data_IF_787292859291
#
_entry.id   IF_787292859291
#
_cell.length_a   1.000
_cell.length_b   1.000
_cell.length_c   1.000
_cell.angle_alpha   90.00
_cell.angle_beta   90.00
_cell.angle_gamma   90.00
#
_symmetry.space_group_name_H-M   'P 1'
#
loop_
_entity.id
_entity.type
_entity.pdbx_description
1 polymer ?
#
# COMPACT_ATOMS: atom_id res chain seq x y z
N UNK A 1 -6.42 1.19 8.26
CA UNK A 1 -7.31 0.13 8.95
C UNK A 1 -7.45 -0.87 10.26
N UNK A 2 -6.29 -1.26 10.26
CA UNK A 2 -6.02 -1.73 11.38
C UNK A 2 -5.09 -0.86 12.72
N UNK A 3 -4.43 0.18 12.03
CA UNK A 3 -4.27 1.43 12.65
C UNK A 3 -4.88 2.00 13.65
N UNK A 4 -6.12 2.61 12.43
CA UNK A 4 -7.44 3.20 13.29
C UNK A 4 -8.32 2.25 14.52
N UNK A 5 -8.64 0.93 14.01
CA UNK A 5 -8.70 0.29 15.36
C UNK A 5 -7.97 -0.08 16.29
N UNK A 6 -6.68 0.17 16.39
CA UNK A 6 -5.63 -0.08 17.36
C UNK A 6 -5.31 1.82 17.99
N UNK A 7 -5.90 2.48 17.49
CA UNK A 7 -6.25 3.73 18.24
C UNK A 7 -7.24 4.10 18.59
N UNK A 8 -8.19 3.66 18.74
CA UNK A 8 -9.98 3.74 19.13
C UNK A 8 -10.46 4.47 18.29
N UNK A 9 -10.05 4.69 17.08
CA UNK A 9 -10.85 5.44 15.66
C UNK A 9 -12.37 4.73 15.57
N UNK A 10 -12.81 4.83 15.97
CA UNK A 10 -14.11 3.90 15.43
C UNK A 10 -15.15 4.20 13.95
N UNK A 11 -15.04 5.54 13.75
CA UNK A 11 -15.99 6.11 12.47
C UNK A 11 -15.24 6.06 11.18
N UNK A 12 -14.76 5.28 10.55
CA UNK A 12 -13.74 4.79 9.07
C UNK A 12 -14.99 4.52 8.03
N UNK A 13 -14.52 5.85 6.80
CA UNK A 13 -15.43 5.73 5.62
C UNK A 13 -14.17 5.41 4.74
N UNK A 14 -14.27 4.54 3.49
CA UNK A 14 -13.44 3.70 2.66
C UNK A 14 -13.79 4.06 1.08
N UNK A 15 -12.99 5.38 0.64
CA UNK A 15 -13.50 6.05 -0.58
C UNK A 15 -12.72 5.02 -1.19
N UNK A 16 -13.48 4.24 -2.36
CA UNK A 16 -13.34 3.54 -3.49
C UNK A 16 -13.46 4.07 -5.08
N UNK A 17 -13.02 3.41 -5.90
CA UNK A 17 -13.23 3.23 -7.35
C UNK A 17 -13.44 2.33 -8.15
N UNK A 18 -12.68 1.98 -9.00
CA UNK A 18 -12.77 0.77 -9.91
C UNK A 18 -12.25 -0.22 -9.34
N UNK A 19 -11.98 -1.44 -9.90
CA UNK A 19 -11.16 -2.60 -9.33
C UNK A 19 -11.16 -2.90 -8.01
N UNK A 20 -12.18 -2.32 -7.11
CA UNK A 20 -12.35 -2.63 -5.33
C UNK A 20 -12.84 -3.72 -5.05
N UNK A 21 -13.05 -4.94 -6.13
CA UNK A 21 -13.90 -6.26 -5.79
C UNK A 21 -12.58 -6.42 -4.91
N UNK A 22 -11.59 -6.86 -4.79
CA UNK A 22 -10.35 -7.65 -3.84
C UNK A 22 -10.16 -6.91 -2.72
N UNK A 23 -10.15 -5.71 -2.67
CA UNK A 23 -10.77 -4.90 -1.00
C UNK A 23 -11.54 -5.16 -0.57
N UNK A 24 -12.87 -4.92 -1.26
CA UNK A 24 -14.34 -5.19 -0.22
C UNK A 24 -13.81 -6.61 0.36
N UNK A 25 -13.55 -7.50 -0.31
CA UNK A 25 -14.07 -8.88 0.04
C UNK A 25 -12.57 -8.70 1.19
N UNK A 26 -11.72 -8.11 1.08
CA UNK A 26 -10.51 -8.06 2.22
C UNK A 26 -11.68 -7.24 3.40
N UNK A 27 -11.73 -5.94 3.43
CA UNK A 27 -12.59 -5.16 4.22
C UNK A 27 -13.62 -6.17 4.77
N UNK A 28 -14.51 -6.87 3.95
CA UNK A 28 -15.62 -7.55 4.54
C UNK A 28 -15.08 -8.99 5.51
N UNK A 29 -14.01 -9.36 5.00
CA UNK A 29 -13.57 -10.58 6.05
C UNK A 29 -12.64 -10.46 6.98
N UNK A 30 -11.75 -9.20 7.35
CA UNK A 30 -10.82 -9.07 7.75
C UNK A 30 -11.77 -7.72 8.97
N UNK A 31 -12.48 -7.06 8.87
CA UNK A 31 -13.06 -6.27 9.66
C UNK A 31 -14.28 -6.18 9.82
N UNK A 32 -15.10 -7.57 9.87
CA UNK A 32 -16.58 -7.97 10.53
C UNK A 32 -16.54 -8.48 11.76
N UNK A 33 -16.70 -7.52 12.30
CA UNK A 33 -16.66 -7.21 13.88
C UNK A 33 -18.24 -8.00 14.49
N UNK A 34 -19.02 -8.73 13.48
CA UNK A 34 -20.32 -9.53 13.90
C UNK A 34 -19.41 -10.57 15.41
N UNK A 35 -18.24 -10.59 15.35
CA UNK A 35 -17.75 -12.31 16.00
C UNK A 35 -17.04 -11.77 17.15
N UNK A 36 -17.49 -10.61 17.63
CA UNK A 36 -16.82 -10.38 19.27
C UNK A 36 -15.63 -9.56 19.27
N UNK A 37 -15.40 -8.52 18.41
CA UNK A 37 -14.84 -7.26 18.46
C UNK A 37 -15.61 -6.24 18.98
N UNK A 38 -16.09 -5.43 19.46
CA UNK A 38 -16.85 -4.63 20.00
C UNK A 38 -16.34 -2.89 19.39
N UNK A 39 -17.02 -2.28 18.16
CA UNK A 39 -15.96 -0.95 18.05
C UNK A 39 -17.27 -0.04 19.09
N UNK A 40 -17.84 -0.31 20.11
CA UNK A 40 -18.79 0.35 20.42
C UNK A 40 -19.81 1.00 19.75
N UNK A 41 -20.06 2.30 19.17
CA UNK A 41 -21.10 2.90 18.23
C UNK A 41 -20.40 3.03 16.49
N UNK A 42 -19.39 2.24 16.64
CA UNK A 42 -18.43 2.56 15.50
C UNK A 42 -18.68 2.21 14.42
N UNK A 43 -18.33 2.48 13.31
CA UNK A 43 -18.67 1.59 11.88
C UNK A 43 -17.35 1.60 11.00
N UNK A 44 -17.32 0.64 10.02
CA UNK A 44 -16.65 0.83 8.55
C UNK A 44 -17.50 1.04 7.69
N UNK A 45 -17.50 2.21 6.99
CA UNK A 45 -18.42 1.99 5.54
C UNK A 45 -17.75 2.58 4.65
N UNK A 46 -17.63 1.31 2.92
CA UNK A 46 -17.20 1.72 2.27
C UNK A 46 -18.30 2.80 1.09
N UNK A 47 -17.52 3.62 0.79
CA UNK A 47 -18.02 4.41 -0.32
C UNK A 47 -17.47 4.36 -1.56
N UNK A 48 -18.51 3.93 -2.86
CA UNK A 48 -18.02 3.83 -3.72
C UNK A 48 -17.86 5.41 -4.34
N UNK A 49 -17.23 5.60 -5.96
CA UNK A 49 -16.88 6.52 -6.58
C UNK A 49 -18.49 6.50 -7.57
N UNK A 50 -19.60 7.67 -6.97
CA UNK A 50 -20.79 7.70 -8.05
C UNK A 50 -20.12 8.00 -9.16
N UNK A 51 -21.10 7.74 -10.45
CA UNK A 51 -20.66 8.24 -11.70
C UNK A 51 -22.11 8.88 -12.21
N UNK A 52 -22.15 9.96 -12.32
CA UNK A 52 -23.07 10.64 -12.86
C UNK A 52 -22.69 10.78 -14.61
N UNK A 53 -24.04 10.83 -15.19
CA UNK A 53 -24.34 10.54 -16.55
C UNK A 53 -24.28 12.11 -17.18
N UNK A 54 -23.44 12.55 -17.70
CA UNK A 54 -22.91 13.83 -17.95
C UNK A 54 -22.24 13.83 -19.77
N UNK A 55 -22.56 14.78 -20.26
CA UNK A 55 -22.36 14.60 -21.65
C UNK A 55 -20.09 14.45 -21.96
N UNK A 56 -19.97 14.47 -20.84
CA UNK A 56 -18.25 13.88 -20.99
C UNK A 56 -17.98 12.72 -20.42
N UNK A 57 -18.47 11.97 -20.63
CA UNK A 57 -18.45 10.66 -19.77
C UNK A 57 -18.24 9.88 -18.35
N UNK A 58 -17.67 9.22 -17.80
CA UNK A 58 -17.68 8.42 -16.73
C UNK A 58 -16.56 8.88 -15.81
N UNK A 59 -17.00 10.35 -14.77
CA UNK A 59 -16.09 10.55 -14.14
C UNK A 59 -15.51 10.00 -12.89
N UNK A 60 -14.39 9.53 -12.76
CA UNK A 60 -13.95 9.14 -11.19
C UNK A 60 -13.26 9.87 -10.24
N UNK A 61 -13.40 10.46 -9.29
CA UNK A 61 -12.12 10.91 -8.63
C UNK A 61 -10.78 11.21 -9.23
N UNK A 62 -11.03 12.43 -9.19
CA UNK A 62 -9.97 13.49 -9.88
C UNK A 62 -8.59 13.74 -8.67
N UNK A 63 -8.65 13.08 -7.49
CA UNK A 63 -7.91 13.44 -6.61
C UNK A 63 -8.66 13.04 -5.10
N UNK A 64 -7.33 13.06 -4.27
CA UNK A 64 -8.04 13.00 -3.30
C UNK A 64 -8.96 14.04 -2.32
N UNK A 65 -8.73 15.46 -2.93
CA UNK A 65 -9.56 16.32 -2.29
C UNK A 65 -11.07 16.31 -3.03
N UNK A 66 -11.17 15.98 -4.09
CA UNK A 66 -12.43 15.80 -5.13
C UNK A 66 -13.35 14.43 -4.39
N UNK A 67 -12.44 13.32 -3.93
CA UNK A 67 -13.20 12.08 -3.39
C UNK A 67 -13.94 12.62 -2.25
N UNK A 68 -13.21 13.56 -1.33
CA UNK A 68 -13.61 14.08 -0.10
C UNK A 68 -14.99 14.83 -0.22
N UNK A 69 -14.66 15.60 -1.18
CA UNK A 69 -15.70 16.69 -1.59
C UNK A 69 -16.94 15.76 -2.32
N UNK A 70 -17.02 15.11 -2.50
CA UNK A 70 -17.89 14.09 -3.57
C UNK A 70 -18.82 13.72 -2.17
N UNK A 71 -18.75 13.47 -0.90
CA UNK A 71 -18.88 12.60 0.47
C UNK A 71 -19.30 14.04 1.52
N UNK A 72 -19.11 15.31 1.32
CA UNK A 72 -19.19 16.58 2.21
C UNK A 72 -20.15 16.16 2.96
N UNK A 73 -20.98 15.74 2.62
CA UNK A 73 -22.29 15.64 3.24
C UNK A 73 -22.52 15.13 4.66
N UNK A 74 -21.64 13.91 4.10
CA UNK A 74 -21.21 13.13 5.30
C UNK A 74 -21.42 14.03 6.57
N UNK A 75 -20.69 14.75 6.19
CA UNK A 75 -20.13 16.09 8.15
C UNK A 75 -21.27 16.86 8.33
N UNK A 76 -22.42 16.77 7.66
CA UNK A 76 -24.02 17.24 8.10
C UNK A 76 -24.49 16.29 8.39
N UNK A 77 -24.51 15.10 8.46
CA UNK A 77 -25.16 13.80 9.14
C UNK A 77 -25.22 14.08 10.62
N UNK A 78 -26.39 13.45 11.20
CA UNK A 78 -26.55 13.93 12.61
C UNK A 78 -25.46 12.86 13.35
N UNK A 79 -24.88 11.84 13.04
CA UNK A 79 -24.07 10.83 13.47
C UNK A 79 -22.74 11.70 13.49
N UNK A 80 -22.40 12.47 12.83
CA UNK A 80 -21.12 13.73 12.67
C UNK A 80 -20.97 14.79 13.82
N UNK A 81 -21.99 14.94 14.18
CA UNK A 81 -22.31 16.40 15.30
C UNK A 81 -21.46 16.54 16.05
N UNK A 82 -20.69 15.15 16.76
CA UNK A 82 -19.51 15.55 17.92
C UNK A 82 -18.47 15.20 16.99
N UNK A 83 -18.09 15.36 15.65
CA UNK A 83 -16.74 15.20 15.37
C UNK A 83 -16.34 16.62 15.00
N UNK A 84 -14.95 16.64 15.54
CA UNK A 84 -14.36 17.82 15.38
C UNK A 84 -13.13 18.16 14.63
N UNK A 85 -12.57 16.90 14.64
CA UNK A 85 -11.30 16.33 13.95
C UNK A 85 -11.59 15.41 12.47
N UNK A 86 -10.77 15.56 11.76
CA UNK A 86 -11.05 14.54 10.21
C UNK A 86 -10.10 14.23 10.38
N UNK A 87 -9.32 12.70 10.11
CA UNK A 87 -8.53 12.02 9.70
C UNK A 87 -8.03 11.75 8.10
N UNK A 88 -7.70 11.76 7.47
CA UNK A 88 -7.48 11.64 6.03
C UNK A 88 -6.45 10.72 6.15
N UNK A 89 -6.50 9.51 5.63
CA UNK A 89 -5.23 8.62 5.13
C UNK A 89 -5.16 8.02 3.74
N UNK A 90 -3.82 8.14 3.23
CA UNK A 90 -3.72 7.00 2.13
C UNK A 90 -3.96 5.68 2.24
N UNK A 91 -4.21 5.33 0.82
CA UNK A 91 -4.65 3.48 1.17
C UNK A 91 -3.89 2.93 0.76
N UNK A 92 -2.33 3.12 0.33
CA UNK A 92 -1.39 2.44 -0.31
C UNK A 92 -0.03 2.58 0.46
N UNK A 93 -0.27 2.63 2.08
CA UNK A 93 1.11 2.96 2.38
C UNK A 93 1.27 1.71 3.75
N UNK A 94 2.35 1.33 4.14
CA UNK A 94 2.93 0.58 4.99
C UNK A 94 3.45 1.16 6.23
N UNK A 95 2.48 0.99 7.72
CA UNK A 95 2.99 1.48 8.69
C UNK A 95 2.32 0.98 10.04
N UNK A 96 3.00 1.37 10.60
CA UNK A 96 2.62 1.20 12.17
C UNK A 96 2.13 2.29 12.85
N UNK A 97 1.25 3.20 13.38
CA UNK A 97 1.06 4.48 14.13
C UNK A 97 0.10 4.28 15.00
N UNK A 98 0.21 5.02 15.89
CA UNK A 98 -0.98 5.32 16.93
C UNK A 98 -1.63 6.91 16.48
N UNK A 99 -2.52 6.85 16.01
CA UNK A 99 -3.59 8.01 15.40
C UNK A 99 -3.74 9.45 16.61
N UNK A 100 -3.93 8.92 17.59
CA UNK A 100 -4.20 9.46 18.71
C UNK A 100 -2.93 10.51 19.45
N UNK A 101 -1.86 10.15 19.13
CA UNK A 101 -1.17 11.15 19.67
C UNK A 101 -0.57 11.99 18.11
N UNK A 102 -0.64 11.54 17.21
CA UNK A 102 -1.06 12.67 16.15
C UNK A 102 -2.21 13.52 16.35
N UNK A 103 -3.35 13.60 16.91
CA UNK A 103 -4.68 13.91 17.20
C UNK A 103 -4.40 14.89 18.54
N UNK A 104 -3.74 14.42 19.32
CA UNK A 104 -3.28 14.86 20.21
C UNK A 104 -2.68 16.55 20.29
N UNK A 105 -1.25 16.16 19.78
CA UNK A 105 -0.50 17.11 18.84
C UNK A 105 -1.13 18.08 18.26
N UNK A 106 -2.21 17.68 17.36
CA UNK A 106 -3.13 18.92 16.54
C UNK A 106 -4.13 19.56 17.55
N UNK A 107 -4.47 18.96 18.77
CA UNK A 107 -5.12 19.84 19.39
C UNK A 107 -4.60 20.45 20.56
N UNK A 108 -3.71 20.20 20.91
CA UNK A 108 -2.53 20.63 21.75
C UNK A 108 -1.82 22.16 21.07
N UNK A 109 -1.62 21.70 19.79
CA UNK A 109 -0.81 22.93 19.00
C UNK A 109 -2.12 24.01 18.43
N UNK A 110 -2.72 24.11 18.75
CA UNK A 110 -4.34 24.72 17.90
C UNK A 110 -4.76 24.62 16.50
N UNK A 111 -4.05 23.57 15.97
CA UNK A 111 -3.43 23.32 14.32
C UNK A 111 -4.75 23.54 13.43
N UNK A 112 -5.34 24.54 12.38
CA UNK A 112 -6.02 23.91 12.22
C UNK A 112 -6.04 23.06 10.85
N UNK A 113 -4.68 22.49 10.25
CA UNK A 113 -4.62 21.35 9.58
C UNK A 113 -2.70 20.78 10.47
N UNK A 114 -3.13 19.47 10.41
CA UNK A 114 -1.53 18.56 10.84
C UNK A 114 -1.21 17.97 9.69
N UNK A 115 0.31 17.55 9.51
CA UNK A 115 0.73 16.50 8.59
C UNK A 115 1.48 16.01 8.90
N UNK A 116 1.37 14.89 9.09
CA UNK A 116 2.36 13.71 9.38
C UNK A 116 3.57 13.76 8.05
N UNK A 117 4.50 13.98 8.63
CA UNK A 117 6.19 14.14 8.11
C UNK A 117 6.96 13.34 8.61
N UNK A 118 8.31 13.22 7.84
CA UNK A 118 9.27 12.04 8.39
C UNK A 118 10.30 12.95 7.52
N UNK A 119 11.82 12.93 7.62
CA UNK A 119 12.90 13.10 7.52
C UNK A 119 13.46 12.28 6.04
N UNK A 120 13.44 12.41 4.61
CA UNK A 120 14.06 11.97 3.64
C UNK A 120 15.73 12.04 3.26
N UNK A 121 16.23 10.84 2.53
CA UNK A 121 17.30 11.54 1.78
C UNK A 121 17.12 12.02 0.15
N UNK A 122 17.83 12.60 -0.27
CA UNK A 122 17.65 12.96 -1.43
C UNK A 122 17.09 12.13 -2.65
N UNK A 123 17.71 10.82 -2.88
CA UNK A 123 17.39 9.35 -3.73
C UNK A 123 16.10 9.53 -4.25
N UNK A 124 15.08 9.44 -2.88
CA UNK A 124 13.97 9.28 -2.56
C UNK A 124 12.96 10.66 -2.47
N UNK A 125 13.58 12.09 -1.99
CA UNK A 125 13.16 13.32 -2.18
C UNK A 125 11.96 13.44 -3.32
N UNK A 126 12.32 13.40 -4.82
CA UNK A 126 11.85 13.65 -5.60
C UNK A 126 10.24 12.99 -5.75
N UNK A 127 10.11 11.91 -5.31
CA UNK A 127 8.86 10.81 -5.08
C UNK A 127 7.45 11.44 -4.43
N UNK A 128 7.73 12.69 -3.55
CA UNK A 128 7.09 12.65 -2.01
C UNK A 128 6.46 14.46 -2.17
N UNK A 129 5.42 14.82 -1.65
CA UNK A 129 5.42 16.39 -1.60
C UNK A 129 6.42 16.93 -0.45
N UNK A 130 7.17 17.85 -0.18
CA UNK A 130 8.04 18.02 0.54
C UNK A 130 7.54 19.61 1.14
N UNK A 131 7.98 19.73 2.29
CA UNK A 131 7.98 20.57 3.02
C UNK A 131 8.52 21.45 3.91
N UNK A 132 8.98 22.69 4.28
CA UNK A 132 9.79 23.52 5.06
C UNK A 132 9.05 23.92 6.29
N UNK A 133 9.63 23.59 7.30
CA UNK A 133 8.73 24.20 8.50
C UNK A 133 9.73 25.18 9.32
N UNK A 134 8.98 26.01 10.36
CA UNK A 134 9.56 26.98 11.19
C UNK A 134 10.25 26.35 12.32
N UNK A 135 10.50 26.94 13.45
CA UNK A 135 11.26 26.57 14.83
C UNK A 135 10.09 26.41 15.82
N UNK A 136 9.01 26.64 15.39
CA UNK A 136 7.61 26.12 15.88
C UNK A 136 6.85 25.18 15.18
N UNK A 137 7.08 24.31 14.41
CA UNK A 137 7.01 23.13 13.04
C UNK A 137 5.64 23.62 12.64
N UNK A 138 5.76 24.93 12.81
CA UNK A 138 4.66 25.73 11.39
C UNK A 138 4.91 25.46 9.76
N UNK A 139 4.32 24.66 9.18
CA UNK A 139 3.95 24.72 7.62
C UNK A 139 4.62 26.17 7.03
N UNK A 140 5.70 26.04 5.91
CA UNK A 140 6.03 27.62 5.42
C UNK A 140 6.01 27.98 4.54
N UNK A 141 6.63 26.35 3.87
CA UNK A 141 6.36 25.74 2.26
C UNK A 141 6.10 24.61 2.57
N UNK A 142 5.74 24.68 1.06
CA UNK A 142 4.77 22.53 0.71
C UNK A 142 4.90 22.90 -1.10
N UNK A 143 5.51 21.92 -1.57
CA UNK A 143 6.26 21.53 -3.03
C UNK A 143 5.63 19.80 -3.44
N UNK A 144 4.39 19.67 -4.30
CA UNK A 144 4.24 18.23 -4.71
C UNK A 144 5.56 17.88 -5.31
N UNK A 145 6.08 17.01 -5.38
CA UNK A 145 6.70 15.95 -6.49
C UNK A 145 7.58 16.87 -7.00
N UNK A 146 8.85 17.91 -6.32
CA UNK A 146 9.51 18.50 -6.59
C UNK A 146 10.70 17.82 -7.63
N UNK A 147 11.14 18.49 -8.36
CA UNK A 147 11.85 18.01 -9.60
C UNK A 147 12.99 19.21 -9.70
N UNK A 148 14.65 18.75 -10.15
CA UNK A 148 15.56 19.66 -10.72
C UNK A 148 15.92 20.69 -9.73
N UNK A 149 15.92 22.16 -9.77
CA UNK A 149 16.04 23.40 -8.60
C UNK A 149 15.20 23.43 -7.46
N UNK A 150 13.97 23.17 -8.15
CA UNK A 150 12.83 23.25 -7.45
C UNK A 150 13.59 22.33 -5.97
N UNK A 151 13.51 21.03 -6.25
CA UNK A 151 14.19 19.93 -5.44
C UNK A 151 15.18 20.36 -4.05
N UNK A 152 16.12 20.90 -5.01
CA UNK A 152 17.38 21.37 -4.02
C UNK A 152 16.62 22.96 -3.37
N UNK A 153 15.97 23.84 -3.84
CA UNK A 153 15.47 24.73 -3.09
C UNK A 153 14.32 24.35 -1.80
N UNK A 154 14.17 23.03 -1.96
CA UNK A 154 13.35 22.08 -1.02
C UNK A 154 13.96 21.51 0.06
N UNK A 155 15.66 21.74 0.19
CA UNK A 155 16.71 20.99 1.12
C UNK A 155 16.27 22.12 2.17
N UNK A 156 16.34 21.58 3.67
CA UNK A 156 16.46 21.93 4.96
C UNK A 156 17.41 21.24 5.72
N UNK A 157 17.76 22.16 7.04
CA UNK A 157 18.55 21.32 8.41
C UNK A 157 16.78 20.76 9.42
N UNK A 158 17.23 19.38 9.07
CA UNK A 158 16.07 18.68 9.94
C UNK A 158 16.57 18.30 10.93
N UNK A 159 17.39 19.07 11.78
CA UNK A 159 17.54 19.13 13.28
C UNK A 159 16.57 19.91 13.85
N UNK A 160 15.87 20.69 13.00
CA UNK A 160 14.94 21.07 13.55
C UNK A 160 13.55 19.95 13.91
N UNK A 161 13.45 19.02 13.47
CA UNK A 161 13.02 17.58 14.01
C UNK A 161 13.42 17.30 14.92
N UNK A 162 14.80 17.61 15.21
CA UNK A 162 14.96 16.90 16.70
C UNK A 162 15.92 15.64 16.45
N UNK A 163 16.31 15.87 14.86
CA UNK A 163 17.90 14.51 14.29
C UNK A 163 18.83 15.17 14.61
N UNK A 164 19.76 13.94 14.98
CA UNK A 164 21.36 14.74 15.62
C UNK A 164 21.65 14.55 14.47
N UNK A 165 22.92 15.24 14.24
CA UNK A 165 23.60 16.28 13.05
C UNK A 165 23.95 15.51 12.00
N UNK A 166 24.33 13.67 12.24
CA UNK A 166 24.99 13.22 11.41
C UNK A 166 23.54 12.40 10.42
N UNK A 167 22.20 12.69 11.38
CA UNK A 167 21.47 11.60 10.14
C UNK A 167 20.71 12.79 9.93
N UNK A 168 20.55 13.89 9.89
CA UNK A 168 20.11 15.50 9.31
C UNK A 168 20.78 15.38 8.29
N UNK A 169 22.54 15.30 7.67
CA UNK A 169 22.77 15.74 6.51
C UNK A 169 22.95 14.92 5.60
N UNK A 170 22.33 13.24 6.16
CA UNK A 170 22.06 12.30 5.13
C UNK A 170 20.35 12.29 5.05
N UNK A 171 19.61 13.07 5.83
CA UNK A 171 18.09 13.46 5.43
C UNK A 171 17.85 14.72 5.73
N UNK A 172 18.31 15.05 4.07
CA UNK A 172 17.93 16.96 4.02
C UNK A 172 16.39 17.68 3.82
N UNK A 173 15.56 16.67 3.90
CA UNK A 173 14.18 16.44 3.24
C UNK A 173 13.61 16.36 4.15
N UNK A 174 12.06 17.05 4.01
CA UNK A 174 10.93 16.69 5.30
C UNK A 174 10.09 16.19 4.04
N UNK A 175 9.46 15.18 4.29
CA UNK A 175 8.66 14.35 3.42
C UNK A 175 6.93 14.44 3.84
N UNK A 176 6.04 14.89 3.16
CA UNK A 176 4.76 14.33 3.77
C UNK A 176 4.18 13.51 3.43
N UNK A 177 3.93 12.44 4.59
CA UNK A 177 3.25 10.87 4.36
C UNK A 177 2.05 11.29 3.53
N UNK A 178 1.18 12.20 3.11
CA UNK A 178 -0.08 11.64 3.12
C UNK A 178 -1.13 11.25 3.93
N UNK A 179 -0.58 11.30 5.30
CA UNK A 179 -1.71 11.52 6.20
C UNK A 179 -2.05 13.02 6.96
N UNK A 180 -3.21 13.25 7.30
CA UNK A 180 -3.87 14.84 7.54
C UNK A 180 -4.50 14.78 8.67
N UNK A 181 -4.70 15.77 9.26
CA UNK A 181 -5.93 16.13 10.07
C UNK A 181 -6.15 16.94 9.88
N UNK A 182 -7.37 17.37 9.66
CA UNK A 182 -8.41 18.95 9.50
C UNK A 182 -9.26 18.72 10.53
N UNK A 183 -9.09 20.28 11.24
CA UNK A 183 -10.52 20.88 12.17
C UNK A 183 -11.64 20.73 10.67
N UNK A 184 -12.80 20.01 11.36
CA UNK A 184 -14.32 19.42 10.22
C UNK A 184 -14.07 20.75 9.78
N UNK A 185 -14.53 22.15 10.61
CA UNK A 185 -15.46 23.01 9.95
C UNK A 185 -14.04 23.78 8.88
N UNK A 186 -13.01 23.90 8.67
CA UNK A 186 -11.83 24.31 8.32
C UNK A 186 -11.91 23.44 6.83
N UNK A 187 -11.70 21.79 7.03
CA UNK A 187 -11.92 21.30 5.86
C UNK A 187 -13.01 21.67 4.77
N UNK A 188 -14.25 21.45 5.66
CA UNK A 188 -15.68 21.55 5.09
C UNK A 188 -15.52 23.35 4.36
N UNK A 189 -14.91 24.25 4.77
CA UNK A 189 -14.92 25.73 4.34
C UNK A 189 -14.21 25.61 2.66
N UNK A 190 -12.64 24.92 3.35
CA UNK A 190 -11.93 24.94 1.86
C UNK A 190 -12.49 23.64 0.87
N UNK A 191 -12.97 22.86 1.00
CA UNK A 191 -13.79 21.90 0.16
C UNK A 191 -14.94 22.91 -0.62
N UNK A 192 -15.56 23.39 0.16
CA UNK A 192 -17.47 24.10 -0.77
C UNK A 192 -16.45 25.32 -0.90
N UNK A 193 -16.11 26.17 -0.36
CA UNK A 193 -15.92 27.41 -0.64
C UNK A 193 -14.68 28.06 -1.03
N UNK A 194 -13.34 27.83 -0.25
CA UNK A 194 -12.32 28.43 -0.78
C UNK A 194 -11.64 27.49 -2.18
N UNK A 195 -11.63 26.41 -2.48
CA UNK A 195 -11.20 25.83 -3.36
C UNK A 195 -11.92 24.70 -3.39
N UNK A 196 -13.25 25.00 -4.12
CA UNK A 196 -14.38 24.17 -4.65
C UNK A 196 -14.08 23.41 -6.04
N UNK A 197 -13.12 23.50 -6.92
CA UNK A 197 -12.39 23.10 -7.86
C UNK A 197 -10.88 21.96 -7.84
N UNK A 198 -10.46 22.38 -6.27
CA UNK A 198 -9.39 21.95 -6.31
C UNK A 198 -9.04 19.98 -6.27
N UNK A 199 -8.64 19.13 -6.92
CA UNK A 199 -8.74 18.17 -6.65
C UNK A 199 -7.88 17.26 -5.92
N UNK A 200 -6.84 17.68 -5.23
CA UNK A 200 -5.69 16.97 -4.54
C UNK A 200 -4.98 18.14 -3.58
N UNK A 201 -5.31 17.37 -2.29
CA UNK A 201 -4.77 18.41 -1.27
C UNK A 201 -3.76 18.68 -0.90
N UNK A 202 -2.23 17.55 -1.66
CA UNK A 202 -1.35 17.97 -1.29
C UNK A 202 -0.74 18.66 -2.65
N UNK A 203 -0.79 18.44 -3.52
CA UNK A 203 -0.56 19.67 -4.60
C UNK A 203 -1.21 20.98 -5.20
N UNK A 204 -2.45 21.25 -4.08
CA UNK A 204 -3.24 22.29 -4.30
C UNK A 204 -3.91 22.52 -3.27
N UNK A 205 -4.55 22.25 -2.24
CA UNK A 205 -4.95 22.52 -0.92
C UNK A 205 -4.05 23.17 -0.25
N UNK A 206 -3.22 22.61 0.49
CA UNK A 206 -2.15 22.45 1.34
C UNK A 206 -1.15 23.30 1.24
N UNK A 207 -0.44 23.84 -0.19
CA UNK A 207 0.24 24.85 -0.61
C UNK A 207 -0.34 25.93 -0.58
N UNK A 208 -1.71 26.51 -1.14
CA UNK A 208 -2.48 27.35 -0.94
C UNK A 208 -3.08 27.70 0.41
N UNK A 209 -3.00 26.49 1.72
CA UNK A 209 -3.68 26.96 2.85
C UNK A 209 -2.02 27.15 3.30
N UNK A 210 -0.96 26.94 3.41
CA UNK A 210 -0.29 26.95 4.30
C UNK A 210 0.38 28.86 4.73
N UNK A 211 -0.01 29.34 3.73
CA UNK A 211 0.54 30.90 4.10
C UNK A 211 -0.44 31.44 4.92
N UNK A 212 -1.75 31.00 5.18
CA UNK A 212 -2.68 31.56 5.62
C UNK A 212 -3.49 30.58 6.63
N UNK A 213 -3.35 29.57 6.66
CA UNK A 213 -3.89 28.79 7.92
C UNK A 213 -2.78 28.27 8.43
N UNK A 214 -3.32 27.92 10.09
CA UNK A 214 -2.35 26.93 11.04
C UNK A 214 -1.60 25.57 10.70
N UNK A 215 -1.15 25.61 9.70
CA UNK A 215 -0.20 24.19 9.39
C UNK A 215 0.75 23.70 10.13
N UNK A 216 0.47 22.89 10.79
CA UNK A 216 1.52 22.36 11.61
C UNK A 216 2.07 20.94 11.26
N UNK A 217 3.28 20.49 11.34
CA UNK A 217 3.77 18.82 10.73
C UNK A 217 4.59 18.35 11.84
N UNK A 218 3.81 16.90 12.20
CA UNK A 218 4.00 16.08 12.96
C UNK A 218 5.01 15.06 12.92
N UNK A 219 5.88 14.89 13.41
CA UNK A 219 7.10 13.94 12.85
C UNK A 219 6.60 12.65 12.99
N UNK A 220 6.69 11.68 11.97
CA UNK A 220 6.87 10.22 12.33
C UNK A 220 7.54 9.62 12.69
N UNK A 221 8.36 9.01 13.50
CA UNK A 221 10.01 8.59 13.40
C UNK A 221 10.12 6.75 13.77
N UNK A 222 9.07 6.34 12.65
CA UNK A 222 9.10 4.99 12.68
C UNK A 222 9.02 4.10 11.22
N UNK A 223 9.12 2.78 10.80
CA UNK A 223 8.95 2.84 9.58
C UNK A 223 7.88 3.03 8.71
N UNK A 224 7.98 3.92 7.79
CA UNK A 224 6.89 4.21 6.54
C UNK A 224 7.51 4.11 5.31
N UNK A 225 6.28 3.21 4.25
CA UNK A 225 6.47 3.13 2.78
C UNK A 225 5.49 3.53 1.90
N UNK A 226 5.95 4.25 1.06
CA UNK A 226 4.61 3.89 0.13
C UNK A 226 4.61 2.79 -1.16
N UNK A 227 3.71 2.06 -1.33
CA UNK A 227 3.47 1.01 -1.70
C UNK A 227 2.70 1.16 -3.22
N UNK A 228 2.58 2.09 -3.50
CA UNK A 228 1.85 2.80 -4.64
C UNK A 228 2.21 1.91 -6.09
N UNK A 229 4.01 1.82 -6.13
CA UNK A 229 3.87 1.68 -7.51
C UNK A 229 4.37 0.08 -7.31
N UNK A 230 4.95 -0.51 -8.40
CA UNK A 230 4.98 -2.20 -8.59
C UNK A 230 6.48 -2.13 -8.07
N UNK A 231 7.09 -1.25 -8.37
CA UNK A 231 8.61 -1.24 -7.59
C UNK A 231 9.16 -1.41 -6.47
N UNK A 232 8.16 -0.33 -5.59
CA UNK A 232 7.82 0.20 -4.23
C UNK A 232 7.31 -1.42 -3.32
N UNK A 233 5.97 -1.78 -4.50
CA UNK A 233 5.26 -3.05 -3.98
C UNK A 233 6.26 -3.89 -3.61
N UNK A 234 7.39 -4.35 -4.81
CA UNK A 234 7.82 -5.62 -4.46
C UNK A 234 9.19 -5.25 -3.86
N UNK A 235 9.63 -4.09 -3.43
CA UNK A 235 10.43 -3.91 -2.74
C UNK A 235 10.35 -4.00 -1.31
N UNK A 236 9.75 -3.59 -0.78
CA UNK A 236 8.37 -3.91 0.58
C UNK A 236 8.15 -5.05 1.18
N UNK A 237 8.01 -5.96 -0.03
CA UNK A 237 7.45 -7.47 0.52
C UNK A 237 8.91 -7.53 1.03
N UNK A 238 9.85 -7.97 -0.11
CA UNK A 238 10.92 -8.49 0.04
C UNK A 238 11.58 -8.03 1.06
N UNK A 239 11.70 -6.70 1.71
CA UNK A 239 12.39 -6.37 2.62
C UNK A 239 11.78 -6.92 3.70
N UNK A 240 10.71 -7.22 3.92
CA UNK A 240 10.04 -8.58 5.06
C UNK A 240 11.38 -9.97 5.14
N UNK A 241 11.82 -9.61 4.44
CA UNK A 241 12.68 -11.42 4.55
C UNK A 241 13.68 -11.07 4.94
N UNK A 242 14.41 -9.84 5.01
CA UNK A 242 15.55 -9.25 6.01
C UNK A 242 15.88 -9.50 7.24
N UNK A 243 16.84 -9.59 7.44
CA UNK A 243 17.16 -9.99 8.87
C UNK A 243 18.22 -9.17 9.47
N UNK A 244 17.96 -8.05 10.78
CA UNK A 244 16.24 -7.90 11.26
C UNK A 244 14.91 -7.71 9.84
N UNK A 245 13.94 -7.90 10.48
CA UNK A 245 13.29 -6.98 9.46
C UNK A 245 12.93 -5.78 9.54
N UNK A 246 13.12 -4.99 8.79
CA UNK A 246 12.57 -3.06 9.17
C UNK A 246 10.99 -3.31 9.56
N UNK A 247 10.20 -3.76 8.99
CA UNK A 247 8.56 -4.10 9.71
C UNK A 247 8.11 -4.98 9.82
N UNK A 248 7.91 -5.24 11.22
CA UNK A 248 6.98 -6.95 11.30
C UNK A 248 5.40 -6.25 11.59
N UNK A 249 4.54 -7.30 11.11
CA UNK A 249 3.05 -7.35 11.26
C UNK A 249 2.60 -8.21 12.46
N UNK A 250 3.68 -8.46 13.40
CA UNK A 250 3.48 -9.17 14.66
C UNK A 250 3.55 -8.07 15.77
N UNK A 251 2.80 -8.03 16.48
CA UNK A 251 2.28 -6.90 17.92
C UNK A 251 1.23 -7.39 18.26
N UNK A 252 2.03 -8.03 20.02
CA UNK A 252 0.47 -8.69 20.49
C UNK A 252 -0.43 -8.02 21.05
N UNK A 253 -0.06 -6.23 21.46
CA UNK A 253 -0.98 -4.93 21.96
C UNK A 253 -1.69 -4.41 20.40
N UNK A 254 -1.33 -4.30 19.52
CA UNK A 254 -1.74 -4.07 18.40
C UNK A 254 -1.55 -4.53 16.63
N UNK A 255 -2.23 -5.84 17.10
CA UNK A 255 -2.50 -6.86 15.94
C UNK A 255 -2.98 -6.09 14.52
N UNK A 256 -2.70 -6.33 13.45
CA UNK A 256 -2.96 -6.36 12.12
C UNK A 256 -3.82 -7.08 11.78
N UNK A 257 -5.04 -6.59 11.47
CA UNK A 257 -5.81 -7.46 11.34
C UNK A 257 -5.94 -8.03 9.82
N UNK A 258 -6.21 -9.31 10.01
CA UNK A 258 -6.54 -10.14 8.34
C UNK A 258 -7.46 -11.16 8.75
N UNK A 259 -7.98 -11.28 7.29
CA UNK A 259 -8.69 -12.54 7.34
C UNK A 259 -8.47 -14.27 7.53
N UNK A 260 -9.50 -14.98 8.44
CA UNK A 260 -9.50 -16.21 8.80
C UNK A 260 -9.33 -17.02 7.67
N UNK A 261 -8.71 -17.92 7.57
CA UNK A 261 -8.75 -18.79 6.32
C UNK A 261 -8.60 -20.48 6.79
N UNK A 262 -8.51 -20.62 7.68
CA UNK A 262 -8.73 -21.96 8.20
C UNK A 262 -7.52 -22.90 7.42
N UNK A 263 -6.12 -22.66 7.05
CA UNK A 263 -5.84 -23.33 6.16
C UNK A 263 -4.89 -24.23 6.55
N UNK A 264 -4.29 -25.60 6.38
CA UNK A 264 -3.72 -26.19 6.80
C UNK A 264 -2.29 -25.52 6.68
N UNK A 265 -1.23 -26.35 7.62
CA UNK A 265 0.38 -25.65 7.53
C UNK A 265 1.02 -26.10 6.29
N UNK A 266 2.38 -25.77 5.98
CA UNK A 266 2.43 -25.80 4.50
C UNK A 266 3.51 -27.36 4.83
N UNK A 267 3.47 -27.91 3.90
CA UNK A 267 4.18 -28.59 3.45
C UNK A 267 5.40 -28.71 2.79
N UNK A 268 6.44 -29.06 2.77
CA UNK A 268 8.00 -28.69 2.36
C UNK A 268 8.47 -30.02 2.35
N UNK A 269 8.35 -31.06 1.05
CA UNK A 269 9.79 -31.77 0.88
C UNK A 269 10.74 -31.46 0.12
N UNK A 270 11.99 -32.07 1.21
CA UNK A 270 13.39 -32.07 0.24
C UNK A 270 13.34 -30.78 -0.72
N UNK A 271 13.00 -29.85 0.13
CA UNK A 271 13.28 -28.07 0.04
C UNK A 271 14.34 -27.54 0.21
N UNK A 272 15.12 -26.59 -0.16
CA UNK A 272 15.61 -25.02 0.13
C UNK A 272 15.55 -24.16 0.21
N UNK A 273 15.31 -23.76 1.20
CA UNK A 273 15.01 -22.30 1.58
C UNK A 273 15.18 -21.28 2.27
N UNK A 274 16.09 -20.35 2.13
CA UNK A 274 16.91 -19.40 2.30
C UNK A 274 16.26 -17.70 2.19
N UNK A 275 16.15 -17.01 3.60
CA UNK A 275 15.71 -15.63 3.66
C UNK A 275 14.77 -15.66 2.74
N UNK A 276 13.79 -16.26 3.47
CA UNK A 276 12.13 -16.29 2.53
C UNK A 276 11.33 -16.62 3.56
N UNK A 277 9.97 -16.25 3.45
CA UNK A 277 8.48 -16.17 4.09
C UNK A 277 7.90 -16.99 2.99
N UNK A 278 7.20 -18.20 4.15
CA UNK A 278 6.38 -19.49 3.66
C UNK A 278 5.20 -19.13 3.87
N UNK A 279 3.94 -18.98 3.39
CA UNK A 279 2.99 -18.82 3.92
C UNK A 279 1.98 -20.02 4.42
N UNK A 280 0.41 -20.17 5.10
CA UNK A 280 0.44 -21.22 5.33
C UNK A 280 -0.59 -22.05 3.89
N UNK A 281 -0.72 -23.39 4.26
CA UNK A 281 -0.89 -24.28 3.46
C UNK A 281 -0.46 -24.13 1.61
N UNK A 282 0.69 -24.25 1.71
CA UNK A 282 1.82 -24.13 0.45
C UNK A 282 2.13 -25.98 0.32
N UNK A 283 2.20 -25.97 -0.98
CA UNK A 283 2.92 -27.59 -1.15
C UNK A 283 4.43 -27.41 -2.34
N UNK A 284 5.63 -27.30 -1.32
CA UNK A 284 6.64 -27.26 -2.16
C UNK A 284 7.36 -28.55 -1.69
N UNK A 285 7.83 -29.04 -3.43
CA UNK A 285 8.50 -30.64 -3.56
C UNK A 285 9.56 -29.94 -4.49
N UNK A 286 10.59 -30.76 -3.57
CA UNK A 286 12.30 -30.42 -4.02
C UNK A 286 12.53 -29.48 -4.96
N UNK A 287 12.50 -27.98 -4.40
CA UNK A 287 12.46 -26.64 -5.02
C UNK A 287 13.60 -26.21 -4.08
N UNK A 288 14.02 -24.71 -4.91
CA UNK A 288 14.83 -23.88 -3.94
C UNK A 288 14.31 -22.63 -4.21
N UNK A 289 14.16 -21.88 -2.88
CA UNK A 289 13.44 -20.79 -2.83
C UNK A 289 14.90 -19.78 -1.84
N UNK A 290 14.83 -18.57 -2.64
CA UNK A 290 15.57 -17.27 -2.17
C UNK A 290 15.61 -15.93 -2.21
N UNK A 291 15.49 -15.49 -0.87
CA UNK A 291 14.83 -14.49 -1.07
C UNK A 291 13.46 -13.99 -1.10
N UNK A 292 12.79 -14.66 -1.31
CA UNK A 292 11.29 -14.70 -1.79
C UNK A 292 10.53 -15.05 -0.85
N UNK A 293 9.11 -14.11 -0.93
CA UNK A 293 7.84 -14.36 -1.01
C UNK A 293 7.12 -15.23 -1.09
N UNK A 294 6.20 -16.19 -1.13
CA UNK A 294 5.38 -17.15 -1.22
C UNK A 294 4.00 -17.02 -0.18
N UNK A 295 3.09 -16.79 -1.25
CA UNK A 295 1.62 -16.56 -0.74
C UNK A 295 1.23 -17.68 -0.11
N UNK A 296 -0.31 -17.65 -0.09
CA UNK A 296 -1.10 -18.75 0.77
C UNK A 296 -1.16 -20.15 -0.24
N UNK A 297 -1.36 -20.89 0.03
CA UNK A 297 -2.02 -22.14 -1.45
C UNK A 297 -1.05 -22.14 -2.24
N UNK A 298 0.02 -21.89 -2.46
CA UNK A 298 1.10 -21.98 -3.36
C UNK A 298 1.22 -23.10 -3.55
N UNK A 299 1.66 -23.84 -4.74
CA UNK A 299 2.20 -24.98 -5.06
C UNK A 299 3.17 -24.79 -5.94
N UNK A 300 4.69 -25.42 -5.54
CA UNK A 300 5.62 -25.62 -6.56
C UNK A 300 6.51 -26.45 -6.68
N UNK A 301 6.45 -27.07 -7.52
CA UNK A 301 6.67 -28.59 -8.24
C UNK A 301 8.08 -28.74 -8.28
N UNK A 302 8.51 -30.22 -8.54
CA UNK A 302 10.15 -30.44 -8.26
C UNK A 302 11.22 -29.83 -9.42
N UNK A 303 12.10 -29.73 -8.70
CA UNK A 303 13.36 -28.78 -9.36
C UNK A 303 13.00 -27.06 -9.99
N UNK A 304 11.96 -26.29 -8.88
CA UNK A 304 11.68 -25.20 -9.53
C UNK A 304 12.76 -24.45 -8.71
N UNK A 305 13.25 -23.31 -9.18
CA UNK A 305 14.44 -22.26 -8.57
C UNK A 305 13.32 -20.79 -8.22
N UNK A 306 12.91 -20.31 -7.50
CA UNK A 306 12.57 -18.95 -7.38
C UNK A 306 13.49 -17.90 -6.40
N UNK A 307 13.79 -16.76 -7.01
CA UNK A 307 15.15 -16.24 -6.32
C UNK A 307 14.19 -14.58 -6.71
N UNK A 308 14.44 -13.63 -5.48
CA UNK A 308 14.01 -12.54 -5.46
C UNK A 308 12.52 -12.21 -5.92
N UNK A 309 11.54 -13.62 -5.55
CA UNK A 309 10.17 -13.55 -6.04
C UNK A 309 9.07 -13.43 -4.95
N UNK A 310 8.03 -12.57 -5.33
CA UNK A 310 6.75 -12.29 -4.29
C UNK A 310 5.61 -12.90 -5.04
N UNK A 311 5.69 -14.17 -4.76
CA UNK A 311 3.89 -14.99 -5.41
C UNK A 311 2.98 -14.83 -4.39
N UNK A 312 1.63 -14.08 -5.11
CA UNK A 312 0.93 -13.88 -4.12
C UNK A 312 0.32 -15.00 -3.78
N UNK A 313 0.22 -16.36 -4.67
CA UNK A 313 -0.37 -17.61 -4.06
C UNK A 313 -2.02 -17.73 -4.50
N UNK A 314 -2.86 -18.07 -4.03
CA UNK A 314 -4.00 -18.57 -4.91
C UNK A 314 -5.45 -18.51 -3.90
N UNK A 315 -6.42 -18.34 -4.70
CA UNK A 315 -8.05 -18.44 -3.91
C UNK A 315 -8.73 -19.36 -3.49
N UNK A 316 -7.80 -20.82 -4.07
CA UNK A 316 -8.62 -22.04 -3.48
C UNK A 316 -6.98 -23.33 -4.18
N UNK A 317 -7.91 -24.24 -3.81
CA UNK A 317 -7.10 -25.80 -4.34
C UNK A 317 -7.98 -25.72 -5.46
N UNK A 318 -6.87 -26.69 -6.42
CA UNK A 318 -7.31 -27.55 -7.23
C UNK A 318 -6.87 -28.80 -6.50
N UNK A 319 -7.96 -30.02 -6.60
CA UNK A 319 -8.14 -31.27 -6.13
C UNK A 319 -7.01 -31.89 -6.81
N UNK A 320 -6.51 -33.03 -6.46
CA UNK A 320 -5.43 -34.24 -7.41
C UNK A 320 -6.47 -34.84 -8.08
N UNK A 321 -7.70 -34.97 -8.49
CA UNK A 321 -8.34 -35.77 -9.84
C UNK A 321 -8.41 -34.42 -11.11
N UNK A 322 -9.02 -33.15 -10.50
CA UNK A 322 -8.78 -31.58 -11.28
C UNK A 322 -7.53 -31.55 -12.04
N UNK A 323 -6.41 -32.29 -11.07
CA UNK A 323 -4.71 -31.54 -11.41
C UNK A 323 -4.67 -32.48 -12.21
N UNK A 324 -4.87 -34.00 -12.59
CA UNK A 324 -4.62 -35.14 -13.38
C UNK A 324 -5.68 -34.92 -14.82
N UNK A 325 -6.57 -34.41 -14.92
CA UNK A 325 -7.51 -33.90 -15.81
C UNK A 325 -7.26 -33.20 -16.55
N UNK A 326 -6.63 -31.71 -15.54
CA UNK A 326 -6.16 -30.52 -16.84
C UNK A 326 -4.66 -31.05 -17.64
N UNK A 327 -3.69 -32.02 -16.66
CA UNK A 327 -2.68 -32.66 -17.36
C UNK A 327 -3.02 -33.18 -18.26
N UNK A 328 -3.83 -34.16 -18.31
CA UNK A 328 -4.60 -35.29 -19.22
C UNK A 328 -4.90 -34.47 -20.22
N UNK A 329 -5.28 -33.25 -20.58
CA UNK A 329 -5.98 -32.09 -21.49
C UNK A 329 -4.68 -31.07 -22.14
N UNK A 330 -3.81 -31.47 -21.62
CA UNK A 330 -2.61 -30.62 -21.90
C UNK A 330 -2.55 -28.88 -21.32
N UNK A 331 -3.28 -28.97 -20.30
CA UNK A 331 -3.75 -27.45 -19.72
C UNK A 331 -2.46 -27.34 -18.47
N UNK A 332 -2.35 -26.52 -17.86
CA UNK A 332 -1.87 -25.99 -16.76
C UNK A 332 -2.37 -25.92 -15.46
N UNK A 333 -1.89 -26.49 -14.72
CA UNK A 333 -2.50 -26.66 -13.57
C UNK A 333 -2.14 -25.16 -12.58
N UNK A 334 -3.22 -24.35 -11.67
CA UNK A 334 -2.66 -23.48 -10.39
C UNK A 334 -1.03 -24.14 -9.51
N UNK A 335 -0.34 -23.10 -9.94
CA UNK A 335 0.77 -23.06 -9.71
C UNK A 335 1.94 -22.93 -10.18
N UNK A 336 3.34 -24.04 -9.80
CA UNK A 336 4.73 -23.30 -10.70
C UNK A 336 4.73 -24.77 -10.92
N UNK A 337 5.08 -25.22 -12.61
CA UNK A 337 5.45 -26.52 -13.04
C UNK A 337 6.87 -26.78 -12.91
N UNK A 338 7.21 -27.76 -12.80
CA UNK A 338 8.59 -28.36 -12.73
C UNK A 338 10.01 -28.58 -14.14
N UNK A 339 10.99 -28.36 -13.58
CA UNK A 339 12.67 -27.28 -13.78
C UNK A 339 12.50 -26.24 -14.30
N UNK A 340 11.41 -25.18 -13.85
CA UNK A 340 11.09 -23.86 -13.98
C UNK A 340 11.95 -22.91 -13.01
N UNK A 341 12.39 -21.43 -13.91
CA UNK A 341 13.54 -20.99 -12.90
C UNK A 341 12.72 -19.46 -12.70
N UNK A 342 12.43 -18.87 -12.30
CA UNK A 342 11.87 -17.71 -12.11
C UNK A 342 12.75 -16.59 -11.04
N UNK A 343 13.07 -15.73 -11.53
CA UNK A 343 14.11 -13.96 -10.83
C UNK A 343 13.46 -12.91 -11.28
N UNK A 344 13.39 -11.88 -9.96
CA UNK A 344 12.80 -10.63 -10.14
C UNK A 344 11.87 -10.46 -10.91
N UNK A 345 10.65 -11.71 -10.09
CA UNK A 345 8.94 -11.52 -10.87
C UNK A 345 7.84 -11.31 -8.99
N UNK A 346 6.83 -10.70 -10.21
CA UNK A 346 5.65 -10.50 -8.90
C UNK A 346 4.75 -11.79 -9.92
N UNK A 347 4.58 -12.79 -9.33
CA UNK A 347 3.75 -13.62 -9.30
C UNK A 347 2.01 -13.30 -8.89
N UNK A 348 1.36 -13.16 -9.63
CA UNK A 348 -0.26 -12.35 -9.27
C UNK A 348 -0.89 -14.22 -8.62
N UNK A 349 -1.96 -14.12 -8.52
CA UNK A 349 -2.99 -14.84 -7.47
C UNK A 349 -3.72 -15.92 -8.74
N UNK A 350 -3.71 -17.18 -8.71
CA UNK A 350 -4.05 -18.61 -9.32
C UNK A 350 -3.56 -17.86 -10.81
N UNK A 351 -2.07 -17.87 -10.82
CA UNK A 351 -1.19 -17.81 -12.03
C UNK A 351 -1.14 -19.86 -12.32
N UNK A 352 -1.06 -19.80 -13.72
CA UNK A 352 -1.00 -21.10 -14.04
C UNK A 352 0.83 -21.60 -14.77
N UNK A 353 1.83 -21.48 -14.07
CA UNK A 353 3.12 -21.29 -15.04
C UNK A 353 3.58 -23.08 -14.96
N UNK A 354 3.86 -23.17 -16.39
CA UNK A 354 4.02 -24.15 -16.88
C UNK A 354 5.24 -25.25 -16.65
N UNK A 355 5.55 -26.25 -17.08
CA UNK A 355 7.14 -27.02 -17.61
C UNK A 355 8.24 -26.33 -17.41
N UNK A 356 9.48 -26.38 -17.32
CA UNK A 356 10.46 -26.13 -18.31
C UNK A 356 10.76 -24.00 -18.55
N UNK A 357 9.69 -23.83 -17.78
CA UNK A 357 9.47 -22.06 -17.98
C UNK A 357 10.99 -21.16 -17.24
N UNK A 358 11.03 -20.42 -17.83
CA UNK A 358 12.54 -19.27 -17.52
C UNK A 358 11.86 -18.05 -17.37
N UNK A 359 11.77 -17.24 -16.38
CA UNK A 359 11.14 -15.92 -16.11
C UNK A 359 12.69 -15.09 -15.19
N UNK A 360 13.00 -14.30 -16.02
CA UNK A 360 14.28 -13.97 -15.46
C UNK A 360 14.77 -12.14 -16.19
N UNK A 361 13.54 -11.96 -17.45
CA UNK A 361 14.45 -10.52 -18.15
C UNK A 361 15.72 -10.27 -18.07
N UNK A 362 16.38 -11.33 -19.47
CA UNK A 362 17.65 -11.29 -19.08
C UNK A 362 18.19 -10.18 -20.06
N UNK A 363 17.07 -9.56 -21.08
CA UNK A 363 17.49 -8.91 -21.58
C UNK A 363 17.26 -7.20 -20.99
N UNK A 364 17.09 -7.44 -20.05
CA UNK A 364 17.30 -5.88 -19.02
C UNK A 364 15.98 -5.26 -19.62
N UNK A 365 14.80 -5.22 -19.82
CA UNK A 365 13.73 -4.76 -20.55
C UNK A 365 13.26 -4.02 -19.33
N UNK A 366 13.04 -2.97 -19.21
CA UNK A 366 12.30 -1.85 -18.04
C UNK A 366 10.79 -1.76 -18.40
N UNK A 367 10.26 -1.52 -19.47
CA UNK A 367 8.30 -1.27 -19.60
C UNK A 367 8.11 -2.68 -20.32
N UNK A 368 7.61 -3.11 -20.73
CA UNK A 368 6.56 -4.05 -21.22
C UNK A 368 5.16 -3.90 -21.43
N UNK A 369 4.46 -3.76 -22.42
CA UNK A 369 3.11 -4.65 -22.12
C UNK A 369 2.66 -5.68 -23.04
N UNK A 370 2.96 -7.14 -21.97
CA UNK A 370 2.51 -8.43 -22.88
C UNK A 370 1.31 -9.24 -22.35
N UNK A 371 -0.25 -8.16 -22.36
CA UNK A 371 -1.20 -8.36 -21.53
C UNK A 371 -1.41 -10.11 -21.96
N UNK A 372 -1.34 -9.63 -23.37
CA UNK A 372 -2.32 -11.10 -24.11
C UNK A 372 -1.22 -12.27 -24.26
N UNK A 373 -0.07 -12.60 -23.38
CA UNK A 373 0.91 -13.66 -23.71
C UNK A 373 0.60 -13.57 -21.51
N UNK A 374 -0.28 -12.69 -20.95
CA UNK A 374 -0.39 -13.22 -19.47
C UNK A 374 0.76 -12.42 -18.20
N UNK A 375 1.34 -11.35 -19.22
CA UNK A 375 2.63 -11.02 -18.44
C UNK A 375 2.83 -9.35 -19.05
N UNK A 376 3.34 -8.41 -17.88
CA UNK A 376 3.79 -7.01 -18.24
C UNK A 376 5.41 -6.93 -17.47
N UNK A 377 5.88 -5.91 -18.00
CA UNK A 377 7.41 -5.79 -16.93
C UNK A 377 7.00 -4.15 -16.71
N UNK A 378 7.33 -3.65 -15.65
CA UNK A 378 7.21 -2.62 -14.95
C UNK A 378 8.29 -2.19 -13.82
N UNK A 379 9.43 -1.01 -14.70
CA UNK A 379 11.01 -1.13 -13.78
C UNK A 379 11.73 -2.81 -13.68
N UNK A 380 12.03 -3.33 -14.81
CA UNK A 380 12.74 -4.36 -15.16
C UNK A 380 11.77 -5.49 -13.92
N UNK A 381 11.12 -5.70 -13.56
CA UNK A 381 10.28 -6.70 -12.83
C UNK A 381 8.59 -7.13 -13.76
N UNK A 382 9.25 -8.08 -14.13
CA UNK A 382 8.45 -9.34 -14.48
C UNK A 382 6.89 -9.26 -13.55
N UNK A 383 5.59 -9.05 -14.26
CA UNK A 383 4.78 -9.39 -13.29
C UNK A 383 3.74 -10.36 -13.84
N UNK A 384 3.57 -11.36 -13.89
CA UNK A 384 2.72 -12.63 -14.05
C UNK A 384 1.30 -12.38 -13.47
N UNK A 385 0.39 -11.76 -14.64
CA UNK A 385 -1.09 -11.77 -14.84
C UNK A 385 -1.91 -12.23 -13.15
N UNK A 386 -2.95 -12.22 -12.76
CA UNK A 386 -4.13 -12.99 -12.03
C UNK A 386 -4.58 -14.10 -13.00
N UNK A 387 -4.74 -15.05 -12.72
CA UNK A 387 -5.69 -16.36 -13.88
C UNK A 387 -4.62 -16.19 -15.08
N UNK A 388 -3.56 -16.20 -15.21
CA UNK A 388 -3.23 -16.08 -16.61
C UNK A 388 -1.80 -17.69 -16.89
N UNK A 389 -2.20 -17.99 -17.96
CA UNK A 389 -1.24 -19.26 -18.42
C UNK A 389 -0.13 -18.81 -18.71
N UNK A 390 0.73 -19.48 -18.53
CA UNK A 390 2.24 -19.31 -18.98
C UNK A 390 2.47 -20.65 -19.51
N UNK A 391 2.95 -20.50 -20.92
CA UNK A 391 3.06 -21.99 -21.40
C UNK A 391 4.14 -22.98 -20.42
N UNK A 392 4.49 -24.34 -21.17
CA UNK A 392 5.48 -24.74 -21.09
C UNK A 392 6.65 -24.71 -22.30
N UNK A 393 8.13 -24.54 -21.12
CA UNK A 393 8.96 -23.84 -22.12
C UNK A 393 9.29 -22.21 -22.77
N UNK A 394 8.90 -21.59 -22.16
CA UNK A 394 8.22 -20.06 -22.42
C UNK A 394 9.92 -19.47 -21.70
N UNK A 395 10.11 -18.33 -22.65
CA UNK A 395 11.04 -17.50 -21.98
C UNK A 395 11.18 -16.21 -21.99
N UNK A 396 11.29 -15.37 -20.71
CA UNK A 396 10.73 -14.20 -20.58
C UNK A 396 12.11 -13.48 -19.71
#
# INVERSE_FOLDING_TARGET
>A
MSNCINSGINKVYILTQFNSASLNRHLSRAYNFSNGISFGDGFVEVLAATQTPGSEGKRWFQGTADAVRQFDWLFDDAKAKDIDDVLILSGDHLYRMDYMDFVQSHRQRGADISICCLPIDESRASDFGLMKIDNTGRVIAFSEKPKGDDLKAMQVDTTVLGLPQEEAEKKPYIASMGVYIFKKEILLNLLRWRFPTANDFGSEIIPASAKEINVKAFLFNDYWEDIGTIKSFFEANLALTEQPPRFSFYDANKPMYTSRRNLPPSLVDNSKITDSIISHGCFLDKCRIEHSVVGIRSRIGSNVHLKDTVMLGADFYETDSERVELLAEGKVPIGIGENTKIQNCIIDKNARIGKNVTISNSEGVQEADRTSEGFYIRSAITVVLKNSIIADGLVI
#
